data_IF_136970139868
#
_entry.id   IF_136970139868
#
_cell.length_a   1.000
_cell.length_b   1.000
_cell.length_c   1.000
_cell.angle_alpha   90.00
_cell.angle_beta   90.00
_cell.angle_gamma   90.00
#
_symmetry.space_group_name_H-M   'P 1'
#
loop_
_entity.id
_entity.type
_entity.pdbx_description
1 polymer ?
#
# COMPACT_ATOMS: atom_id res chain seq x y z
N UNK A 1 -13.53 -11.42 -13.60
CA UNK A 1 -13.55 -10.41 -14.77
C UNK A 1 -11.30 -10.43 -14.53
N UNK A 2 -10.83 -10.59 -15.44
CA UNK A 2 -9.36 -10.40 -16.03
C UNK A 2 -9.36 -8.67 -16.40
N UNK A 3 -8.57 -8.20 -16.08
CA UNK A 3 -8.04 -6.40 -16.73
C UNK A 3 -6.70 -7.13 -16.85
N UNK A 4 -5.93 -6.49 -17.95
CA UNK A 4 -4.79 -6.13 -18.82
C UNK A 4 -4.31 -5.20 -17.84
N UNK A 5 -3.25 -4.87 -17.32
CA UNK A 5 -2.73 -3.18 -16.35
C UNK A 5 -1.06 -3.44 -17.17
N UNK A 6 -0.25 -2.34 -16.92
CA UNK A 6 0.93 -2.34 -16.91
C UNK A 6 1.90 -3.02 -16.18
N UNK A 7 0.79 -3.30 -14.78
CA UNK A 7 2.01 -4.58 -14.43
C UNK A 7 1.36 -5.36 -14.46
N UNK A 8 0.90 -5.94 -15.14
CA UNK A 8 0.23 -7.37 -15.51
C UNK A 8 -1.05 -7.96 -15.89
N UNK A 9 -1.59 -9.20 -16.00
CA UNK A 9 -2.83 -9.19 -15.68
C UNK A 9 -3.36 -9.09 -14.18
N UNK A 10 -4.55 -8.58 -13.80
CA UNK A 10 -5.53 -8.23 -12.62
C UNK A 10 -6.63 -9.14 -12.51
N UNK A 11 -6.49 -10.55 -11.44
CA UNK A 11 -7.95 -10.80 -11.56
C UNK A 11 -8.97 -10.54 -10.67
N UNK A 12 -10.15 -10.07 -10.84
CA UNK A 12 -11.15 -9.27 -9.80
C UNK A 12 -12.66 -9.68 -9.54
N UNK A 13 -13.04 -10.30 -8.37
CA UNK A 13 -14.28 -11.18 -7.94
C UNK A 13 -15.07 -10.27 -7.54
N UNK A 14 -16.16 -9.93 -8.25
CA UNK A 14 -17.47 -9.69 -7.78
C UNK A 14 -18.03 -10.46 -6.38
N UNK A 15 -17.90 -9.78 -5.47
CA UNK A 15 -18.76 -10.27 -4.37
C UNK A 15 -19.89 -10.01 -4.16
N UNK A 16 -20.36 -8.88 -3.89
CA UNK A 16 -21.66 -8.28 -3.86
C UNK A 16 -21.61 -7.45 -4.56
N UNK A 17 -23.29 -6.77 -4.76
CA UNK A 17 -23.88 -5.68 -5.38
C UNK A 17 -24.85 -4.81 -4.58
N UNK A 18 -24.39 -4.00 -4.39
CA UNK A 18 -25.70 -3.07 -3.25
C UNK A 18 -26.97 -2.11 -4.44
N UNK A 19 -28.28 -2.12 -4.13
CA UNK A 19 -29.12 -2.44 -5.17
C UNK A 19 -28.67 0.05 -5.38
N UNK A 20 -28.08 0.45 -3.56
CA UNK A 20 -27.96 1.95 -4.15
C UNK A 20 -26.58 1.98 -4.93
N UNK A 21 -25.99 1.18 -5.64
CA UNK A 21 -24.49 1.19 -6.70
C UNK A 21 -23.20 1.11 -5.40
N UNK A 22 -23.18 0.36 -4.74
CA UNK A 22 -22.21 0.45 -3.70
C UNK A 22 -21.32 -1.20 -4.23
N UNK A 23 -20.40 -1.34 -4.90
CA UNK A 23 -20.04 -2.98 -4.99
C UNK A 23 -18.81 -3.45 -4.41
N UNK A 24 -18.91 -5.02 -3.93
CA UNK A 24 -17.42 -5.44 -3.36
C UNK A 24 -17.23 -6.17 -4.21
N UNK A 25 -15.83 -6.08 -3.96
CA UNK A 25 -15.09 -7.31 -4.96
C UNK A 25 -13.66 -7.64 -3.92
N UNK A 26 -13.40 -8.62 -4.51
CA UNK A 26 -11.95 -9.05 -4.35
C UNK A 26 -10.85 -8.71 -5.59
N UNK A 27 -9.82 -8.81 -5.18
CA UNK A 27 -8.60 -8.07 -6.24
C UNK A 27 -7.41 -8.73 -5.76
N UNK A 28 -7.21 -9.44 -7.30
CA UNK A 28 -5.74 -10.38 -6.74
C UNK A 28 -4.28 -9.58 -6.92
N UNK A 29 -3.93 -8.98 -5.89
CA UNK A 29 -2.29 -7.86 -6.88
C UNK A 29 -1.32 -8.86 -6.76
N UNK A 30 -0.76 -9.52 -6.80
CA UNK A 30 0.29 -10.12 -7.16
C UNK A 30 0.68 -10.72 -5.73
N UNK A 31 2.55 -11.33 -5.80
CA UNK A 31 2.87 -11.63 -4.74
C UNK A 31 4.13 -10.45 -4.28
N UNK A 32 4.80 -10.27 -2.55
CA UNK A 32 5.46 -9.73 -2.62
C UNK A 32 6.76 -9.90 -2.77
N UNK A 33 8.12 -9.69 -3.35
CA UNK A 33 9.11 -9.29 -3.03
C UNK A 33 10.12 -8.45 -2.14
N UNK A 34 10.76 -9.52 -1.45
CA UNK A 34 11.47 -8.34 -0.12
C UNK A 34 12.98 -8.17 -0.26
N UNK A 35 13.43 -8.80 -1.22
CA UNK A 35 14.85 -8.75 -1.76
C UNK A 35 15.30 -7.40 -2.38
N UNK A 36 16.37 -6.64 -1.92
CA UNK A 36 16.79 -5.41 -2.09
C UNK A 36 17.02 -5.11 -3.65
N UNK A 37 17.16 -5.53 -4.28
CA UNK A 37 17.14 -5.67 -5.81
C UNK A 37 16.02 -5.33 -6.70
N UNK A 38 15.09 -6.41 -5.81
CA UNK A 38 13.66 -6.33 -6.30
C UNK A 38 12.95 -5.11 -6.27
N UNK A 39 13.27 -4.64 -5.05
CA UNK A 39 12.55 -3.51 -4.27
C UNK A 39 13.35 -1.91 -4.87
N UNK A 40 14.11 -1.77 -6.04
CA UNK A 40 15.25 -1.22 -5.75
C UNK A 40 15.95 -0.25 -4.68
N UNK A 41 16.63 -1.13 -3.94
CA UNK A 41 17.73 -0.41 -2.81
C UNK A 41 18.89 -0.35 -3.08
N UNK A 42 19.61 0.65 -2.99
CA UNK A 42 20.93 0.77 -2.94
C UNK A 42 21.96 0.28 -1.48
N UNK A 43 22.83 -0.61 -2.15
CA UNK A 43 23.94 -0.87 -1.29
C UNK A 43 23.44 -1.49 0.01
N UNK A 44 22.64 -2.33 0.25
CA UNK A 44 21.78 -2.71 1.03
C UNK A 44 22.44 -4.01 1.02
N UNK A 45 23.54 -4.55 1.96
CA UNK A 45 23.74 -6.05 2.04
C UNK A 45 22.60 -6.58 3.22
N UNK A 46 21.65 -7.13 2.66
CA UNK A 46 21.01 -8.10 3.06
C UNK A 46 20.01 -9.33 2.43
N UNK A 47 19.85 -10.16 2.38
CA UNK A 47 18.81 -11.07 1.63
C UNK A 47 17.41 -10.50 1.72
N UNK A 48 16.84 -10.04 2.45
CA UNK A 48 15.41 -9.58 2.97
C UNK A 48 15.39 -8.02 3.71
N UNK A 49 14.65 -7.49 3.02
CA UNK A 49 14.62 -6.04 4.00
C UNK A 49 13.36 -6.27 5.17
N UNK A 50 13.36 -7.02 6.14
CA UNK A 50 12.77 -7.39 7.17
C UNK A 50 13.10 -6.67 8.34
N UNK A 51 12.80 -5.70 8.84
CA UNK A 51 13.33 -5.19 10.18
C UNK A 51 14.80 -4.76 9.88
N UNK A 52 15.37 -4.18 8.86
CA UNK A 52 16.47 -3.49 8.61
C UNK A 52 16.58 -2.13 8.93
N UNK A 53 17.43 -1.76 9.37
CA UNK A 53 17.71 -0.49 10.30
C UNK A 53 17.97 0.60 9.27
N UNK A 54 17.34 1.35 8.87
CA UNK A 54 17.41 2.46 7.98
C UNK A 54 17.87 3.74 8.62
N UNK A 55 19.21 4.37 8.61
CA UNK A 55 19.29 5.29 9.18
C UNK A 55 19.01 6.71 8.41
N UNK A 56 18.55 7.84 9.15
CA UNK A 56 16.99 9.36 8.39
C UNK A 56 17.72 9.96 9.29
N UNK A 57 18.11 11.00 8.71
CA UNK A 57 18.64 12.07 9.34
C UNK A 57 19.46 12.05 10.90
N UNK A 58 19.93 11.09 10.83
CA UNK A 58 20.68 10.75 12.42
C UNK A 58 19.69 9.75 13.76
N UNK A 59 18.27 9.62 13.26
CA UNK A 59 17.47 8.49 14.21
C UNK A 59 17.88 6.93 12.83
N UNK A 60 17.34 6.31 13.64
CA UNK A 60 17.04 4.71 13.35
C UNK A 60 15.93 4.31 13.23
N UNK A 61 15.50 4.24 11.82
CA UNK A 61 13.79 3.43 11.73
C UNK A 61 14.08 1.79 11.59
N UNK A 62 13.33 1.46 11.86
CA UNK A 62 13.21 -0.64 11.54
C UNK A 62 12.21 -0.77 10.75
N UNK A 63 12.73 -0.68 9.43
CA UNK A 63 11.83 -1.06 8.42
C UNK A 63 11.71 -2.81 7.87
N UNK A 64 10.46 -2.30 7.20
CA UNK A 64 10.01 -3.47 6.16
C UNK A 64 9.83 -3.50 4.88
N UNK A 65 11.03 -3.51 3.87
CA UNK A 65 10.09 -3.07 2.52
C UNK A 65 10.64 -3.84 1.46
N UNK A 66 9.21 -3.98 0.22
CA UNK A 66 8.79 -4.62 -0.49
C UNK A 66 8.42 -4.29 -1.79
N UNK A 67 8.36 -4.89 -3.41
CA UNK A 67 8.11 -4.90 -3.88
C UNK A 67 6.88 -5.70 -4.29
N UNK A 68 5.60 -4.93 -4.59
CA UNK A 68 4.43 -5.51 -4.76
C UNK A 68 3.50 -4.18 -5.66
N UNK A 69 3.75 -4.21 -7.11
CA UNK A 69 3.41 -3.25 -7.87
C UNK A 69 4.12 -2.20 -7.98
N UNK A 70 4.37 -1.64 -6.95
CA UNK A 70 5.66 -0.22 -6.56
C UNK A 70 5.94 -0.78 -5.27
N UNK A 71 7.08 0.09 -5.29
CA UNK A 71 8.32 -0.25 -4.01
C UNK A 71 7.23 0.16 -2.21
N UNK A 72 7.50 -0.25 -1.52
CA UNK A 72 6.74 -0.21 -0.31
C UNK A 72 7.58 -0.34 1.07
N UNK A 73 7.98 0.62 1.43
CA UNK A 73 8.76 1.05 2.72
C UNK A 73 7.55 1.25 4.04
N UNK A 74 7.49 0.06 5.03
CA UNK A 74 6.91 -0.11 5.79
C UNK A 74 7.67 0.83 7.63
N UNK A 75 7.10 0.78 8.48
CA UNK A 75 7.16 1.19 9.63
C UNK A 75 6.40 0.89 10.50
N UNK A 76 6.87 -0.07 11.89
CA UNK A 76 5.71 -0.07 12.85
C UNK A 76 5.91 1.09 14.03
N UNK A 77 5.12 1.34 14.57
CA UNK A 77 4.66 2.78 15.32
C UNK A 77 3.20 2.11 16.56
N UNK A 78 3.81 2.42 17.97
CA UNK A 78 3.02 2.54 18.81
C UNK A 78 1.59 3.58 18.63
N UNK A 79 1.64 4.41 18.47
CA UNK A 79 1.20 5.90 18.39
C UNK A 79 1.36 6.95 17.21
N UNK A 80 0.40 7.21 16.50
CA UNK A 80 0.93 7.92 15.36
C UNK A 80 0.99 9.46 15.98
N UNK A 81 0.89 10.12 17.12
CA UNK A 81 0.99 10.99 17.71
C UNK A 81 2.24 11.33 18.14
N UNK A 82 2.77 10.56 18.66
CA UNK A 82 4.28 10.07 19.11
C UNK A 82 5.40 10.69 18.41
N UNK A 83 5.22 10.75 16.37
CA UNK A 83 6.35 11.18 15.86
C UNK A 83 5.75 11.72 14.80
N UNK A 84 6.32 12.97 14.19
CA UNK A 84 6.00 13.35 13.07
C UNK A 84 5.95 12.68 11.48
N UNK A 85 5.27 11.48 11.63
CA UNK A 85 5.21 10.55 10.61
C UNK A 85 5.15 11.17 9.57
N UNK A 86 4.79 12.28 9.02
CA UNK A 86 4.49 12.92 7.51
C UNK A 86 5.65 13.25 7.45
N UNK A 87 6.82 14.16 8.01
CA UNK A 87 7.85 14.99 7.65
C UNK A 87 8.63 13.58 7.60
N UNK A 88 8.49 12.18 8.42
CA UNK A 88 9.55 11.03 8.18
C UNK A 88 8.88 10.25 6.77
N UNK A 89 7.63 10.24 6.20
CA UNK A 89 7.44 9.90 5.06
C UNK A 89 7.92 10.33 3.80
N UNK A 90 7.80 11.91 3.62
CA UNK A 90 8.58 12.77 3.07
C UNK A 90 10.32 12.51 2.86
N UNK A 91 10.80 12.16 4.11
CA UNK A 91 12.08 11.68 4.03
C UNK A 91 12.62 10.60 3.90
N UNK A 92 11.86 9.70 3.92
CA UNK A 92 12.23 8.44 3.29
C UNK A 92 12.33 7.81 2.21
N UNK A 93 10.92 8.64 1.62
CA UNK A 93 10.41 9.02 0.04
C UNK A 93 11.45 8.57 -0.70
N UNK A 94 11.80 9.79 -0.37
CA UNK A 94 13.16 10.58 -1.09
C UNK A 94 14.40 10.19 -0.67
N UNK A 95 14.90 8.89 0.44
CA UNK A 95 16.00 8.57 1.15
C UNK A 95 16.68 8.25 -0.17
N UNK A 96 18.18 8.41 -0.13
CA UNK A 96 19.38 7.68 -1.05
C UNK A 96 19.47 6.59 -1.27
N UNK A 97 18.68 5.39 -0.55
CA UNK A 97 18.92 4.04 -0.64
C UNK A 97 17.58 3.85 -1.44
N UNK A 98 17.01 4.51 -1.66
CA UNK A 98 15.25 4.29 -2.65
C UNK A 98 15.92 5.06 -3.67
N UNK A 99 16.43 4.80 -4.54
CA UNK A 99 16.71 5.67 -5.91
C UNK A 99 15.13 6.11 -6.79
N UNK A 100 14.59 5.51 -7.02
CA UNK A 100 13.19 5.37 -7.70
C UNK A 100 12.17 6.15 -6.85
N UNK A 101 12.68 6.05 -5.71
CA UNK A 101 11.35 6.17 -4.39
C UNK A 101 10.85 5.70 -4.16
N UNK A 102 10.29 5.46 -2.90
CA UNK A 102 9.02 4.83 -2.15
C UNK A 102 7.62 4.63 -1.47
N UNK A 103 7.07 4.31 -1.62
CA UNK A 103 5.61 4.54 -0.45
C UNK A 103 6.01 4.07 0.77
N UNK A 104 5.75 5.20 1.69
CA UNK A 104 5.98 4.82 3.03
C UNK A 104 4.81 4.65 3.65
N UNK A 105 4.55 3.92 4.81
CA UNK A 105 3.58 3.16 5.62
C UNK A 105 3.92 2.88 6.48
N UNK A 106 2.99 3.56 7.89
CA UNK A 106 3.35 3.82 9.26
C UNK A 106 2.04 2.73 9.42
N UNK A 107 2.91 1.51 10.28
CA UNK A 107 1.41 0.52 10.73
C UNK A 107 1.79 0.63 12.24
N UNK A 108 0.36 0.69 12.51
CA UNK A 108 -0.01 0.31 13.85
C UNK A 108 -0.88 -1.13 13.81
N UNK A 109 -0.59 -1.71 15.00
CA UNK A 109 -0.88 -3.27 14.81
C UNK A 109 -1.78 -2.85 16.36
N UNK A 110 -3.24 -3.02 15.72
CA UNK A 110 -4.16 -3.14 17.36
C UNK A 110 -4.37 -4.38 17.72
N UNK A 111 -4.38 -5.37 17.05
CA UNK A 111 -4.31 -7.25 17.18
C UNK A 111 -3.91 -7.63 16.09
N UNK A 112 -4.01 -9.06 16.20
CA UNK A 112 -3.61 -10.29 15.42
C UNK A 112 -4.28 -10.06 14.08
N UNK A 113 -5.55 -9.50 14.09
CA UNK A 113 -6.75 -9.62 12.91
C UNK A 113 -6.89 -8.20 12.30
N UNK A 114 -6.44 -6.89 12.86
CA UNK A 114 -6.89 -5.74 12.74
C UNK A 114 -5.37 -5.10 12.89
N UNK A 115 -4.73 -4.08 11.58
CA UNK A 115 -3.90 -3.27 11.69
C UNK A 115 -5.03 -1.29 11.45
N UNK A 116 -3.86 -0.50 11.84
CA UNK A 116 -4.31 0.94 11.05
C UNK A 116 -2.97 1.41 10.28
N UNK A 117 -3.33 2.11 9.68
CA UNK A 117 -2.10 2.98 8.93
C UNK A 117 -2.63 4.17 8.39
N UNK A 118 -1.10 4.48 8.45
CA UNK A 118 -0.89 6.06 7.57
C UNK A 118 0.06 6.17 6.56
N UNK A 119 -0.33 6.67 5.46
CA UNK A 119 -0.06 6.79 4.20
C UNK A 119 0.71 7.83 3.58
N UNK A 120 2.12 7.49 3.68
CA UNK A 120 2.82 8.89 2.35
C UNK A 120 2.89 8.35 1.08
N UNK A 121 2.36 8.32 0.55
CA UNK A 121 2.51 8.04 -1.80
C UNK A 121 3.39 8.38 -2.07
N UNK A 122 4.24 7.72 -2.78
CA UNK A 122 5.40 8.03 -3.58
C UNK A 122 4.82 9.41 -4.75
N UNK A 123 5.25 10.87 -5.10
CA UNK A 123 4.91 11.79 -5.59
C UNK A 123 3.92 12.09 -5.29
N UNK A 124 2.90 11.55 -4.05
CA UNK A 124 1.72 12.12 -3.81
C UNK A 124 1.61 12.98 -2.78
N UNK A 125 2.47 12.32 -1.48
CA UNK A 125 2.72 12.55 -0.03
C UNK A 125 1.15 11.73 0.27
N UNK A 126 1.17 12.35 1.66
CA UNK A 126 -0.33 12.12 2.47
C UNK A 126 -1.38 11.54 1.63
N UNK A 127 -1.59 10.46 1.97
CA UNK A 127 -3.02 9.58 0.78
C UNK A 127 -4.01 9.17 2.24
N UNK A 128 -5.58 9.48 2.31
CA UNK A 128 -6.33 8.09 3.45
C UNK A 128 -6.73 7.19 2.93
N UNK A 129 -6.56 6.57 1.70
CA UNK A 129 -6.05 5.58 1.46
C UNK A 129 -5.67 4.80 0.18
N UNK A 130 -4.99 3.77 -0.01
CA UNK A 130 -4.19 3.06 -0.95
C UNK A 130 -4.20 1.85 -1.00
N UNK A 131 -4.79 1.24 -1.99
CA UNK A 131 -5.05 -0.14 -1.61
C UNK A 131 -3.56 -1.46 -1.53
N UNK A 132 -2.99 -0.73 -2.48
CA UNK A 132 -1.17 -1.39 -2.56
C UNK A 132 -0.50 -0.95 -1.20
N UNK A 133 -0.39 0.06 -0.77
CA UNK A 133 -0.12 0.20 0.34
C UNK A 133 -0.93 -0.42 1.85
N UNK A 134 -2.28 -0.26 1.59
CA UNK A 134 -3.09 -1.53 2.40
C UNK A 134 -2.83 -3.17 2.24
N UNK A 135 -2.46 -3.61 1.41
CA UNK A 135 -1.77 -4.85 1.36
C UNK A 135 -0.10 -5.16 1.61
N UNK A 136 0.73 -3.77 1.77
CA UNK A 136 2.04 -3.61 2.07
C UNK A 136 1.97 -3.79 3.59
N UNK A 137 1.39 -2.88 4.37
CA UNK A 137 1.37 -2.42 5.22
C UNK A 137 0.95 -4.00 6.40
N UNK A 138 -0.21 -5.06 6.00
CA UNK A 138 -0.58 -6.15 6.04
C UNK A 138 0.52 -6.89 5.75
N UNK A 139 0.85 -7.12 5.04
CA UNK A 139 2.35 -8.21 4.60
C UNK A 139 3.33 -7.73 5.47
N UNK A 140 3.76 -6.45 5.70
CA UNK A 140 4.64 -6.47 6.54
C UNK A 140 4.16 -6.52 8.08
N UNK A 141 3.35 -6.60 8.58
CA UNK A 141 2.76 -7.41 9.69
C UNK A 141 3.16 -8.36 9.99
N UNK A 142 2.19 -9.22 8.64
CA UNK A 142 2.72 -10.84 8.64
C UNK A 142 3.81 -11.03 8.75
N UNK A 143 4.71 -11.02 7.67
CA UNK A 143 6.21 -11.63 7.90
C UNK A 143 7.19 -11.04 9.00
N UNK A 144 6.78 -9.90 9.90
CA UNK A 144 7.19 -9.40 11.08
C UNK A 144 6.53 -10.10 12.12
N UNK A 145 5.30 -11.79 11.88
CA UNK A 145 4.64 -12.04 12.88
C UNK A 145 4.16 -11.27 13.81
N UNK A 146 3.23 -10.08 13.58
CA UNK A 146 2.58 -9.19 14.12
C UNK A 146 1.15 -9.15 14.03
N UNK A 147 0.90 -10.10 13.00
CA UNK A 147 -0.56 -10.19 12.35
C UNK A 147 -0.01 -11.42 11.67
N UNK A 148 -1.67 -12.39 11.77
CA UNK A 148 -2.17 -13.24 11.41
C UNK A 148 -2.12 -12.74 9.50
N UNK A 149 -2.53 -14.20 8.32
CA UNK A 149 -2.33 -14.48 7.21
C UNK A 149 -3.92 -13.46 6.69
N UNK A 150 -5.09 -13.56 7.53
CA UNK A 150 -5.96 -12.85 7.53
C UNK A 150 -6.17 -11.57 7.79
N UNK A 151 -6.43 -10.36 7.72
CA UNK A 151 -6.53 -9.03 8.55
C UNK A 151 -7.49 -7.99 7.96
N UNK A 152 -7.83 -7.10 8.74
CA UNK A 152 -8.58 -5.70 8.22
C UNK A 152 -7.63 -4.91 8.32
N UNK A 153 -7.39 -3.98 7.46
CA UNK A 153 -6.47 -2.80 7.63
C UNK A 153 -7.31 -1.42 7.55
N UNK A 154 -7.57 -0.66 8.96
CA UNK A 154 -8.08 0.44 9.11
C UNK A 154 -7.07 1.40 8.31
N UNK A 155 -7.86 2.49 7.63
CA UNK A 155 -7.22 3.62 6.83
C UNK A 155 -8.29 4.84 6.71
N UNK A 156 -7.74 6.12 7.18
CA UNK A 156 -8.49 7.12 7.04
C UNK A 156 -10.18 7.13 6.14
N UNK A 157 -9.73 6.79 4.96
CA UNK A 157 -10.38 6.96 3.86
C UNK A 157 -11.21 5.42 3.66
N UNK A 158 -11.45 4.53 4.57
CA UNK A 158 -12.15 3.39 5.33
C UNK A 158 -11.35 1.83 5.73
N UNK A 159 -12.10 0.91 5.43
CA UNK A 159 -11.47 -0.11 5.59
C UNK A 159 -10.91 -0.96 4.96
N UNK A 160 -10.13 -2.37 4.34
CA UNK A 160 -10.07 -3.54 3.71
C UNK A 160 -9.71 -4.47 4.29
N UNK A 161 -10.04 -5.35 3.74
CA UNK A 161 -9.50 -6.64 4.52
C UNK A 161 -8.59 -7.56 3.37
N UNK A 162 -7.64 -7.68 4.22
CA UNK A 162 -6.23 -7.86 3.07
C UNK A 162 -6.21 -10.32 3.78
N UNK A 163 -5.87 -10.45 2.85
CA UNK A 163 -5.46 -12.03 3.04
C UNK A 163 -4.90 -12.48 2.17
N UNK A 164 -3.36 -12.95 2.69
CA UNK A 164 -1.92 -13.55 1.91
C UNK A 164 -2.28 -14.68 1.81
N UNK A 165 -3.03 -15.60 0.83
CA UNK A 165 -2.86 -17.25 0.49
C UNK A 165 -1.60 -17.64 0.85
N UNK A 166 -1.74 -19.38 0.87
CA UNK A 166 -0.39 -20.33 0.94
C UNK A 166 0.39 -20.09 -0.22
N UNK A 167 -0.23 -19.95 -1.67
CA UNK A 167 0.49 -19.79 -2.59
C UNK A 167 0.92 -18.19 -2.65
N UNK A 168 1.25 -17.84 -1.65
CA UNK A 168 1.92 -16.63 -1.83
C UNK A 168 1.27 -14.92 -2.35
N UNK A 169 0.08 -15.31 -3.08
CA UNK A 169 -0.57 -14.42 -3.54
C UNK A 169 -1.68 -13.74 -2.33
N UNK A 170 -1.62 -11.98 -2.76
CA UNK A 170 -2.46 -11.24 -1.75
C UNK A 170 -3.23 -10.66 -2.46
N UNK A 171 -4.62 -11.06 -1.82
CA UNK A 171 -5.56 -10.99 -1.82
C UNK A 171 -6.28 -9.44 -1.12
N UNK A 172 -7.14 -8.46 -2.07
CA UNK A 172 -7.48 -7.29 -1.03
C UNK A 172 -9.38 -7.74 -1.59
N UNK A 173 -9.91 -7.38 -0.26
CA UNK A 173 -11.70 -7.14 -0.29
C UNK A 173 -11.70 -5.65 0.05
N UNK A 174 -12.43 -4.95 -1.28
CA UNK A 174 -13.30 -3.63 -0.66
C UNK A 174 -14.12 -3.12 -1.13
N UNK A 175 -14.47 -2.57 -1.23
CA UNK A 175 -16.03 -1.38 -1.75
C UNK A 175 -15.30 -0.39 -3.04
N UNK A 176 -16.47 -0.44 -4.12
CA UNK A 176 -15.99 0.99 -5.17
C UNK A 176 -18.15 1.05 -4.99
N UNK A 177 -17.54 2.83 -4.78
CA UNK A 177 -19.17 3.39 -4.83
C UNK A 177 -19.18 4.64 -6.01
N UNK A 178 -20.33 4.45 -6.77
CA UNK A 178 -20.84 5.27 -7.72
C UNK A 178 -21.14 6.48 -7.60
N UNK A 179 -20.16 7.68 -7.24
CA UNK A 179 -20.78 9.32 -6.68
C UNK A 179 -21.85 10.02 -7.62
N UNK A 180 -20.99 9.95 -8.58
CA UNK A 180 -21.75 10.31 -9.85
C UNK A 180 -21.70 9.92 -11.56
N UNK A 181 -22.19 10.25 -12.46
CA UNK A 181 -22.19 10.32 -13.73
C UNK A 181 -22.47 11.35 -14.39
N UNK A 182 -21.40 11.87 -15.43
CA UNK A 182 -21.91 13.22 -16.34
C UNK A 182 -21.15 12.81 -17.60
N UNK A 183 -21.35 13.91 -18.74
CA UNK A 183 -20.77 13.33 -19.92
C UNK A 183 -19.45 14.94 -19.94
N UNK A 184 -18.21 14.39 -20.60
CA UNK A 184 -17.08 15.21 -21.01
C UNK A 184 -17.42 15.69 -22.07
N UNK A 185 -17.12 16.79 -22.12
CA UNK A 185 -17.59 17.64 -23.57
C UNK A 185 -15.90 17.91 -24.08
N UNK A 186 -15.73 17.43 -24.52
CA UNK A 186 -14.28 17.35 -25.95
C UNK A 186 -14.46 18.75 -26.80
N UNK A 187 -13.26 19.33 -26.73
CA UNK A 187 -13.07 20.55 -27.80
C UNK A 187 -13.62 20.94 -29.20
N UNK A 188 -14.89 20.39 -29.61
CA UNK A 188 -15.16 20.56 -30.03
C UNK A 188 -15.84 22.03 -30.30
N UNK A 189 -15.89 22.70 -29.00
CA UNK A 189 -16.48 23.82 -28.54
C UNK A 189 -15.57 24.87 -28.83
N UNK A 190 -14.69 24.82 -29.51
CA UNK A 190 -13.31 26.19 -29.68
C UNK A 190 -13.13 26.41 -31.18
N UNK A 191 -13.65 25.80 -31.99
CA UNK A 191 -13.79 26.21 -33.51
C UNK A 191 -14.90 27.25 -33.93
N UNK A 192 -15.00 28.31 -32.76
CA UNK A 192 -15.94 29.84 -32.79
C UNK A 192 -14.97 30.31 -32.57
N UNK A 193 -14.45 31.40 -33.63
CA UNK A 193 -13.91 32.35 -34.29
C UNK A 193 -12.91 32.30 -34.96
#
# INVERSE_FOLDING_TARGET
MVLSTRTGLKRYFPREQDPRGKYIFESELGQPFFDPQTIPMRDTPVEKVIGYELPVNGEKFQITAMQMGNPICCIFVDDFDALDWRRIGKTIENHPQFPDRTNVVFVRVLERKLIELRIWERGVGETTASGTCSCGGAVAAMVNEKADRDVRVLMEGGEVKINWRSDNEVVITGSAEVVYSGQWLSDKLYSLS
#
